data_IF_622531832562
#
_entry.id   IF_622531832562
#
_cell.length_a   1.000
_cell.length_b   1.000
_cell.length_c   1.000
_cell.angle_alpha   90.00
_cell.angle_beta   90.00
_cell.angle_gamma   90.00
#
_symmetry.space_group_name_H-M   'P 1'
#
loop_
_entity.id
_entity.type
_entity.pdbx_description
1 polymer ?
#
# COMPACT_ATOMS: atom_id res chain seq x y z
N UNK A 1 13.29 -11.84 10.43
CA UNK A 1 11.60 -11.61 8.90
C UNK A 1 10.64 -11.97 9.93
N UNK A 2 9.48 -11.12 9.37
CA UNK A 2 8.35 -10.42 10.66
C UNK A 2 7.42 -10.66 8.68
N UNK A 3 6.22 -11.21 9.30
CA UNK A 3 4.92 -11.52 8.11
C UNK A 3 4.11 -9.99 8.46
N UNK A 4 3.87 -8.86 7.66
CA UNK A 4 3.68 -7.83 7.43
C UNK A 4 2.21 -8.38 7.27
N UNK A 5 1.41 -7.36 7.95
CA UNK A 5 0.08 -7.51 8.06
C UNK A 5 -0.33 -6.36 8.14
N UNK A 6 -0.96 -5.24 6.61
CA UNK A 6 -1.07 -3.89 6.72
C UNK A 6 -2.20 -3.54 7.56
N UNK A 7 -3.69 -5.00 7.74
CA UNK A 7 -5.07 -4.74 9.06
C UNK A 7 -4.45 -4.98 9.79
N UNK A 8 -3.35 -5.02 10.61
CA UNK A 8 -2.81 -4.72 12.37
C UNK A 8 -2.02 -3.76 12.41
N UNK A 9 -2.11 -2.74 11.48
CA UNK A 9 -1.08 -1.59 11.35
C UNK A 9 -1.73 -0.16 11.67
N UNK A 10 -1.66 0.58 12.67
CA UNK A 10 -2.55 2.02 12.68
C UNK A 10 -1.84 3.04 12.87
N UNK A 11 -0.51 3.08 12.40
CA UNK A 11 0.54 4.32 11.79
C UNK A 11 -0.15 4.36 10.55
N UNK A 12 -0.75 5.61 10.72
CA UNK A 12 -1.49 5.88 9.21
C UNK A 12 -0.13 6.49 7.87
N UNK A 13 1.21 7.11 8.37
CA UNK A 13 1.87 7.90 7.80
C UNK A 13 2.83 6.83 7.84
N UNK A 14 2.86 5.42 8.58
CA UNK A 14 3.75 4.24 8.47
C UNK A 14 2.90 3.60 7.20
N UNK A 15 1.95 2.78 7.17
CA UNK A 15 0.75 3.19 5.82
C UNK A 15 0.64 3.42 4.79
N UNK A 16 0.68 4.60 4.78
CA UNK A 16 1.37 5.46 3.48
C UNK A 16 2.81 5.38 3.12
N UNK A 17 3.59 5.59 3.83
CA UNK A 17 4.89 4.90 3.06
C UNK A 17 4.80 3.14 2.86
N UNK A 18 4.32 2.74 3.49
CA UNK A 18 4.02 1.11 3.07
C UNK A 18 3.23 0.82 1.75
N UNK A 19 2.17 1.71 1.86
CA UNK A 19 1.72 1.44 0.27
C UNK A 19 1.99 2.20 -1.16
N UNK A 20 2.84 3.20 -0.92
CA UNK A 20 3.91 3.76 -1.71
C UNK A 20 5.03 2.91 -1.96
N UNK A 21 5.34 2.70 -1.18
CA UNK A 21 6.58 1.28 -1.58
C UNK A 21 6.01 -0.01 -2.66
N UNK A 22 4.84 -0.73 -1.82
CA UNK A 22 4.44 -1.39 -2.15
C UNK A 22 3.78 -0.93 -3.96
N UNK A 23 3.42 -0.06 -4.36
CA UNK A 23 3.20 0.34 -5.26
C UNK A 23 4.30 0.50 -6.47
N UNK A 24 5.13 0.97 -6.15
CA UNK A 24 6.00 0.56 -6.68
C UNK A 24 6.74 0.16 -7.36
N UNK A 25 6.82 -0.50 -6.51
CA UNK A 25 7.45 -2.15 -6.13
C UNK A 25 6.60 -3.52 -7.53
N UNK A 26 5.36 -3.44 -7.18
CA UNK A 26 4.42 -3.65 -8.22
C UNK A 26 4.60 -3.30 -9.47
N UNK A 27 4.34 -1.78 -9.80
CA UNK A 27 5.03 -1.29 -10.99
C UNK A 27 6.23 -1.67 -11.61
N UNK A 28 7.48 -1.86 -10.93
CA UNK A 28 8.62 -2.74 -11.24
C UNK A 28 8.90 -3.66 -11.24
N UNK A 29 7.61 -4.41 -10.88
CA UNK A 29 7.47 -6.19 -11.22
C UNK A 29 7.73 -6.61 -12.89
N UNK A 30 7.81 -7.83 -12.49
CA UNK A 30 7.15 -8.18 -14.38
C UNK A 30 5.70 -8.08 -14.64
N UNK A 31 4.51 -8.17 -13.45
CA UNK A 31 3.41 -7.56 -13.61
C UNK A 31 2.79 -6.61 -14.48
N UNK A 32 3.70 -5.74 -14.27
CA UNK A 32 3.91 -4.20 -14.83
C UNK A 32 2.55 -3.28 -14.37
N UNK A 33 2.35 -3.56 -13.41
CA UNK A 33 0.77 -2.80 -12.70
C UNK A 33 1.11 -1.09 -12.16
N UNK A 34 0.85 -0.41 -13.33
CA UNK A 34 0.74 0.82 -13.55
C UNK A 34 -0.69 1.11 -12.27
N UNK A 35 -0.49 2.69 -11.66
CA UNK A 35 -1.82 2.77 -10.98
C UNK A 35 -3.32 2.76 -11.33
N UNK A 36 -3.18 3.63 -12.45
CA UNK A 36 -4.14 3.08 -13.47
C UNK A 36 -5.17 1.84 -13.84
N UNK A 37 -3.95 0.40 -13.68
CA UNK A 37 -4.68 -0.40 -14.06
C UNK A 37 -5.45 -1.02 -12.58
N UNK A 38 -4.08 -0.31 -11.40
CA UNK A 38 -4.89 -0.96 -9.99
C UNK A 38 -6.20 -0.24 -9.56
N UNK A 39 -6.18 1.20 -9.79
CA UNK A 39 -7.61 2.03 -10.10
C UNK A 39 -8.89 0.84 -11.19
N UNK A 40 -8.59 0.82 -12.20
CA UNK A 40 -9.59 -0.07 -12.88
C UNK A 40 -9.96 -1.53 -11.91
N UNK A 41 -8.60 -2.30 -11.75
CA UNK A 41 -9.26 -3.39 -11.07
C UNK A 41 -9.86 -3.60 -9.87
N UNK A 42 -9.87 -2.64 -8.61
CA UNK A 42 -10.07 -2.35 -7.28
C UNK A 42 -11.63 -1.46 -7.56
N UNK A 43 -11.61 -0.80 -8.62
CA UNK A 43 -12.79 0.19 -8.99
C UNK A 43 -12.38 1.07 -7.45
N UNK A 44 -11.67 1.84 -6.97
CA UNK A 44 -11.32 2.99 -6.81
C UNK A 44 -10.42 3.64 -7.69
N UNK A 45 -10.92 5.24 -7.18
CA UNK A 45 -10.46 6.49 -7.92
C UNK A 45 -8.94 6.43 -7.77
N UNK A 46 -7.80 6.66 -9.44
CA UNK A 46 -6.60 6.31 -8.90
C UNK A 46 -6.20 8.09 -8.34
N UNK A 47 -6.72 9.20 -8.42
CA UNK A 47 -7.08 10.16 -6.86
C UNK A 47 -7.04 9.42 -5.46
N UNK A 48 -7.62 8.21 -5.25
CA UNK A 48 -7.36 8.38 -3.41
C UNK A 48 -5.99 7.63 -3.47
N UNK A 49 -5.80 6.81 -4.44
CA UNK A 49 -3.96 5.80 -4.28
C UNK A 49 -2.87 7.04 -3.90
N UNK A 50 -2.77 8.01 -4.85
CA UNK A 50 -2.25 8.85 -4.27
C UNK A 50 -2.03 10.21 -3.33
N UNK A 51 -3.56 9.85 -2.99
CA UNK A 51 -3.60 10.65 -1.99
C UNK A 51 -3.76 9.88 -0.48
N UNK A 52 -3.74 8.65 -0.52
CA UNK A 52 -3.23 7.77 0.52
C UNK A 52 -1.37 7.80 0.23
N UNK A 53 -0.93 7.42 -0.31
CA UNK A 53 0.54 7.46 -0.74
C UNK A 53 1.12 8.88 -0.36
N UNK A 54 0.42 9.81 -0.94
CA UNK A 54 1.34 11.26 -0.18
C UNK A 54 0.79 11.37 1.27
N UNK A 55 0.20 10.70 2.08
CA UNK A 55 -0.18 11.40 3.56
C UNK A 55 1.13 11.43 4.62
N UNK A 56 1.79 10.89 4.46
CA UNK A 56 3.36 11.34 4.81
C UNK A 56 4.12 12.16 4.61
N UNK A 57 4.01 12.41 3.45
CA UNK A 57 4.54 13.70 2.76
C UNK A 57 3.71 15.05 3.29
N UNK A 58 2.13 14.98 2.82
CA UNK A 58 1.28 15.70 3.44
C UNK A 58 0.66 15.71 4.94
N UNK A 59 1.24 15.69 6.07
CA UNK A 59 0.31 15.71 7.32
C UNK A 59 -0.90 16.15 7.20
N UNK A 60 -0.82 17.40 6.88
CA UNK A 60 -2.47 18.21 7.04
C UNK A 60 -3.42 17.74 6.67
N UNK A 61 -3.64 16.53 5.79
CA UNK A 61 -4.71 15.42 5.30
C UNK A 61 -4.83 14.50 6.61
N UNK A 62 -4.08 14.19 7.23
CA UNK A 62 -4.34 12.86 8.63
C UNK A 62 -5.16 12.99 9.20
N UNK A 63 -5.84 14.22 9.69
CA UNK A 63 -7.68 14.20 9.68
C UNK A 63 -8.57 13.92 9.46
N UNK A 64 -8.54 13.91 7.71
CA UNK A 64 -9.50 13.35 7.21
C UNK A 64 -9.06 11.85 6.18
N UNK A 65 -8.24 10.84 6.86
CA UNK A 65 -7.79 10.03 6.41
C UNK A 65 -8.24 9.07 8.09
N UNK A 66 -8.10 7.73 7.73
CA UNK A 66 -8.38 6.87 9.04
C UNK A 66 -7.76 5.91 8.65
N UNK A 67 -7.15 4.55 9.72
CA UNK A 67 -6.20 3.49 9.52
C UNK A 67 -6.41 2.16 8.24
N UNK A 68 -8.32 2.51 8.25
CA UNK A 68 -9.04 1.35 7.51
C UNK A 68 -9.31 1.86 6.44
N UNK A 69 -8.94 3.54 6.13
CA UNK A 69 -8.91 3.74 4.33
C UNK A 69 -7.55 3.19 3.88
N UNK A 70 -6.74 2.70 4.53
CA UNK A 70 -5.30 1.90 4.15
C UNK A 70 -5.92 0.81 3.97
N UNK A 71 -6.45 -0.08 5.02
CA UNK A 71 -6.64 -1.40 5.39
C UNK A 71 -7.81 -1.75 3.88
N UNK A 72 -8.78 -1.22 3.63
CA UNK A 72 -9.64 -1.54 2.54
C UNK A 72 -8.78 -1.41 0.95
N UNK A 73 -7.96 -0.56 1.02
CA UNK A 73 -6.78 0.03 -0.24
C UNK A 73 -6.01 -1.38 -0.32
N UNK A 74 -5.34 -1.75 0.45
CA UNK A 74 -4.19 -3.37 0.60
C UNK A 74 -4.73 -3.94 0.37
N UNK A 75 -6.56 -4.57 1.33
CA UNK A 75 -6.92 -5.45 1.13
C UNK A 75 -7.53 -5.74 -0.75
N UNK A 76 -8.02 -4.81 -1.03
CA UNK A 76 -8.88 -4.70 -2.71
C UNK A 76 -7.22 -4.92 -3.57
N UNK A 77 -5.94 -4.78 -3.28
CA UNK A 77 -4.56 -4.62 -4.08
C UNK A 77 -4.29 -6.22 -3.49
N UNK A 78 -4.06 -6.24 -2.84
CA UNK A 78 -3.71 -7.95 -2.00
C UNK A 78 -4.53 -8.93 -2.45
N UNK A 79 -5.78 -9.24 -2.32
CA UNK A 79 -6.74 -10.08 -2.94
C UNK A 79 -6.19 -10.15 -4.86
N UNK A 80 -6.13 -9.55 -5.27
CA UNK A 80 -5.89 -9.39 -7.03
C UNK A 80 -4.92 -9.68 -6.75
N UNK A 81 -3.55 -9.93 -5.77
CA UNK A 81 -2.09 -10.43 -5.97
C UNK A 81 -2.23 -10.96 -5.14
N UNK A 82 -2.40 -12.29 -4.68
CA UNK A 82 -2.45 -13.12 -3.61
C UNK A 82 -1.13 -13.72 -3.53
N UNK A 83 -0.26 -13.59 -4.46
CA UNK A 83 1.49 -14.41 -4.26
C UNK A 83 1.77 -13.37 -3.85
N UNK A 84 1.67 -12.00 -3.78
CA UNK A 84 2.86 -11.28 -3.20
C UNK A 84 2.36 -10.80 -1.99
N UNK A 85 4.07 -11.15 -1.38
CA UNK A 85 4.31 -11.13 0.02
C UNK A 85 4.87 -10.30 0.94
N UNK A 86 4.38 -9.75 1.76
CA UNK A 86 5.13 -8.33 2.38
C UNK A 86 6.19 -9.00 4.25
N UNK A 87 6.98 -8.80 3.79
CA UNK A 87 7.99 -8.59 5.70
C UNK A 87 8.59 -7.91 5.93
N UNK A 88 9.28 -7.49 7.21
CA UNK A 88 9.83 -7.22 8.13
C UNK A 88 10.91 -7.75 7.91
N UNK A 89 12.21 -7.04 8.00
CA UNK A 89 13.29 -7.29 8.20
C UNK A 89 13.42 -7.03 9.62
N UNK A 90 15.18 -7.30 9.90
CA UNK A 90 15.40 -7.04 11.65
C UNK A 90 16.16 -5.93 11.91
N UNK A 91 16.25 -5.19 10.82
CA UNK A 91 17.00 -4.08 10.80
C UNK A 91 15.53 -3.12 10.42
N UNK A 92 14.65 -3.30 9.80
CA UNK A 92 13.37 -2.54 9.58
C UNK A 92 13.26 -2.54 7.89
N UNK A 93 14.14 -3.07 7.36
CA UNK A 93 13.74 -3.12 5.86
C UNK A 93 12.57 -4.27 5.62
N UNK A 94 12.22 -3.25 4.90
CA UNK A 94 10.45 -3.89 3.81
C UNK A 94 10.91 -5.29 2.89
N UNK A 95 10.63 -6.11 2.48
CA UNK A 95 10.59 -6.77 1.37
C UNK A 95 9.27 -7.47 0.81
N UNK A 96 9.45 -7.56 -0.70
CA UNK A 96 8.06 -7.91 -0.88
C UNK A 96 8.45 -9.11 -1.72
N UNK A 97 8.20 -10.33 -1.18
CA UNK A 97 8.52 -11.47 -2.34
C UNK A 97 6.95 -11.66 -3.21
N UNK A 98 7.38 -12.06 -4.36
CA UNK A 98 6.55 -11.73 -5.47
C UNK A 98 6.63 -13.80 -5.89
#
# INVERSE_FOLDING_TARGET
MKRLRPHQIQDKFYLSRLLELYITTLQESPLELRTKGLAYDTGIQESIFHRLMSLYRNPEDAPNINAEDFHILFANIMFRFPTVKMWSMDDGEIVFEM
#
